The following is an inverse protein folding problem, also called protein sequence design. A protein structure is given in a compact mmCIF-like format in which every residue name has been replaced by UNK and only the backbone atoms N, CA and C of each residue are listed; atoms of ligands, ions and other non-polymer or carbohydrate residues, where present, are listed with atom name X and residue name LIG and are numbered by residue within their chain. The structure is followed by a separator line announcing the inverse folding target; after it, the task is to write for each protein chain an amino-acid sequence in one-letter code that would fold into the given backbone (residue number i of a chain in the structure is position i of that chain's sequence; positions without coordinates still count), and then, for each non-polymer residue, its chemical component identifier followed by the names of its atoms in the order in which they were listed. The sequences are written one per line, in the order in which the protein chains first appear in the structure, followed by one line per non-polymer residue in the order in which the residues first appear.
data_IF_785953043742
#
_entry.id   IF_785953043742
#
_cell.length_a   1.000
_cell.length_b   1.000
_cell.length_c   1.000
_cell.angle_alpha   90.00
_cell.angle_beta   90.00
_cell.angle_gamma   90.00
#
_symmetry.space_group_name_H-M   'P 1'
#
loop_
_entity.id
_entity.type
_entity.pdbx_description
1 polymer ?
#
# COMPACT_ATOMS: atom_id res chain seq x y z
N UNK A 1 -16.64 -7.23 1.22
CA UNK A 1 -15.34 -6.75 2.74
C UNK A 1 -14.26 -5.96 1.80
N UNK A 2 -13.74 -4.86 2.33
CA UNK A 2 -12.67 -4.23 1.92
C UNK A 2 -11.32 -4.71 2.26
N UNK A 3 -10.54 -4.82 1.17
CA UNK A 3 -9.17 -5.43 2.19
C UNK A 3 -8.50 -4.15 2.46
N UNK A 4 -7.67 -4.62 4.13
CA UNK A 4 -7.15 -3.87 5.18
C UNK A 4 -5.22 -3.49 4.33
N UNK A 5 -4.54 -2.31 4.37
CA UNK A 5 -3.36 -2.15 4.45
C UNK A 5 -2.97 -2.75 5.71
N UNK A 6 -1.70 -3.37 5.58
CA UNK A 6 -0.91 -4.20 6.53
C UNK A 6 0.62 -3.32 6.38
N UNK A 7 1.35 -3.26 7.43
CA UNK A 7 2.58 -3.14 7.07
C UNK A 7 3.99 -4.49 7.73
N UNK A 8 4.46 -4.35 6.83
CA UNK A 8 5.13 -5.83 7.30
C UNK A 8 6.66 -5.32 7.51
N UNK A 9 7.38 -5.78 8.65
CA UNK A 9 9.04 -5.70 8.61
C UNK A 9 9.63 -7.26 8.64
N UNK A 10 10.37 -7.04 7.44
CA UNK A 10 11.06 -8.39 7.07
C UNK A 10 12.72 -8.08 7.61
N UNK A 11 13.12 -9.41 8.48
CA UNK A 11 14.53 -9.05 8.61
C UNK A 11 15.21 -10.12 7.92
N UNK A 12 16.45 -9.87 7.18
CA UNK A 12 17.31 -11.14 6.88
C UNK A 12 18.88 -10.23 7.11
N UNK A 13 19.42 -11.35 6.39
CA UNK A 13 20.90 -11.13 6.24
C UNK A 13 21.44 -11.11 5.01
N UNK A 14 21.79 -9.77 4.78
CA UNK A 14 22.37 -9.35 3.53
C UNK A 14 24.09 -9.56 3.32
N UNK A 15 24.18 -9.80 2.46
CA UNK A 15 25.92 -9.65 2.36
C UNK A 15 26.30 -8.44 1.02
N UNK A 16 26.90 -8.13 1.58
CA UNK A 16 27.50 -6.79 0.77
C UNK A 16 28.50 -7.54 -0.34
N UNK A 17 28.79 -6.63 -1.06
CA UNK A 17 29.87 -6.65 -2.37
C UNK A 17 31.25 -7.29 -1.67
N UNK A 18 31.97 -6.52 -0.26
CA UNK A 18 33.18 -7.06 0.01
C UNK A 18 32.64 -8.23 0.71
N UNK A 19 31.63 -8.82 0.85
CA UNK A 19 31.23 -10.08 1.40
C UNK A 19 30.92 -10.55 2.98
N UNK A 20 31.12 -9.08 2.96
CA UNK A 20 30.19 -8.88 4.75
C UNK A 20 28.93 -9.28 5.04
N UNK A 21 28.87 -9.65 6.22
CA UNK A 21 27.10 -9.69 6.27
C UNK A 21 26.54 -8.57 7.59
N UNK A 22 25.55 -8.55 7.16
CA UNK A 22 25.09 -7.28 7.25
C UNK A 22 23.39 -7.93 7.62
N UNK A 23 22.65 -7.75 9.27
CA UNK A 23 21.59 -7.99 9.20
C UNK A 23 20.94 -6.19 8.96
N UNK A 24 18.99 -6.41 8.24
CA UNK A 24 18.75 -5.67 7.89
C UNK A 24 17.07 -5.86 7.66
N UNK A 25 16.53 -4.44 8.55
CA UNK A 25 15.07 -4.45 8.22
C UNK A 25 14.20 -4.14 7.59
N UNK A 26 13.65 -4.30 6.74
CA UNK A 26 12.92 -3.72 5.57
C UNK A 26 11.24 -3.93 5.85
N UNK A 27 10.98 -2.42 5.58
CA UNK A 27 9.60 -2.56 5.54
C UNK A 27 8.57 -2.51 4.51
N UNK A 28 7.56 -3.40 4.21
CA UNK A 28 6.69 -3.45 3.23
C UNK A 28 5.37 -2.79 3.18
N UNK A 29 4.57 -2.21 2.57
CA UNK A 29 2.74 -2.23 2.71
C UNK A 29 2.48 -3.41 1.60
N UNK A 30 1.36 -3.72 2.09
CA UNK A 30 0.34 -4.70 1.49
C UNK A 30 -0.36 -5.27 1.89
N UNK A 31 -1.74 -5.13 0.83
CA UNK A 31 -3.40 -4.86 1.34
C UNK A 31 -3.99 -6.75 1.57
N UNK A 32 -4.55 -6.86 2.08
CA UNK A 32 -4.85 -7.99 2.76
C UNK A 32 -6.09 -8.29 3.45
N UNK A 33 -6.92 -9.40 3.42
CA UNK A 33 -8.34 -9.31 4.23
C UNK A 33 -8.43 -9.76 5.47
N UNK A 34 -7.28 -10.41 5.88
CA UNK A 34 -6.43 -11.11 6.96
C UNK A 34 -5.00 -11.22 7.31
N UNK A 35 -4.80 -11.14 8.75
CA UNK A 35 -3.36 -11.14 8.86
C UNK A 35 -3.01 -12.74 8.47
N UNK A 36 -3.65 -13.52 8.64
CA UNK A 36 -3.08 -14.67 7.61
C UNK A 36 -2.38 -14.83 6.70
N UNK A 37 -3.84 -14.07 5.42
CA UNK A 37 -3.49 -13.86 4.11
C UNK A 37 -2.52 -12.67 3.81
N UNK A 38 -2.13 -12.25 4.49
CA UNK A 38 -1.14 -10.58 5.19
C UNK A 38 0.29 -11.72 5.18
N UNK A 39 -0.09 -12.19 5.98
CA UNK A 39 1.74 -13.27 6.35
C UNK A 39 1.74 -14.04 4.87
N UNK A 40 1.42 -14.57 4.80
CA UNK A 40 1.10 -15.65 3.18
C UNK A 40 1.35 -14.90 2.21
N UNK A 41 0.73 -13.45 1.82
CA UNK A 41 1.50 -13.04 0.67
C UNK A 41 2.76 -12.20 1.21
N UNK A 42 2.97 -11.47 2.11
CA UNK A 42 4.75 -11.22 2.05
C UNK A 42 5.96 -12.50 2.05
N UNK A 43 5.26 -13.51 2.50
CA UNK A 43 6.20 -14.60 2.29
C UNK A 43 6.66 -14.89 0.85
N UNK A 44 5.57 -14.83 0.75
CA UNK A 44 5.40 -15.23 -1.14
C UNK A 44 6.15 -14.24 -2.10
N UNK A 45 6.21 -13.05 -1.31
CA UNK A 45 7.07 -12.08 -2.54
C UNK A 45 8.51 -11.96 -1.64
N UNK A 46 8.58 -12.15 -0.44
CA UNK A 46 9.80 -12.56 -0.25
C UNK A 46 10.87 -13.44 -0.70
N UNK A 47 10.13 -14.47 -0.89
CA UNK A 47 10.83 -15.86 -1.65
C UNK A 47 11.26 -15.34 -3.20
N UNK A 48 10.71 -14.52 -3.33
CA UNK A 48 10.89 -14.16 -4.85
C UNK A 48 12.30 -12.71 -4.68
N UNK A 49 12.37 -12.57 -3.67
CA UNK A 49 13.68 -11.73 -3.54
C UNK A 49 14.78 -11.48 -2.25
N UNK A 50 14.44 -12.64 -1.42
CA UNK A 50 15.60 -12.75 -0.81
C UNK A 50 16.03 -14.28 -0.48
N UNK A 51 17.38 -14.18 -0.75
CA UNK A 51 17.70 -15.25 -0.96
C UNK A 51 18.28 -16.17 0.14
N UNK A 52 18.04 -16.95 0.60
CA UNK A 52 18.06 -17.53 1.99
C UNK A 52 16.97 -17.33 3.18
N UNK A 53 17.65 -16.80 4.78
CA UNK A 53 16.65 -16.90 5.19
C UNK A 53 16.20 -16.01 6.00
N UNK A 54 15.03 -15.29 6.17
CA UNK A 54 14.31 -14.60 6.47
C UNK A 54 13.08 -14.35 7.38
N UNK A 55 12.85 -13.45 8.20
CA UNK A 55 11.36 -13.41 9.42
C UNK A 55 10.87 -12.29 9.29
N UNK A 56 9.67 -12.35 9.54
CA UNK A 56 8.50 -11.80 9.51
C UNK A 56 9.08 -11.11 11.00
N UNK A 57 9.24 -10.05 10.60
CA UNK A 57 9.54 -9.68 12.20
C UNK A 57 8.19 -8.87 12.88
N UNK A 58 7.80 -8.59 12.04
CA UNK A 58 6.55 -7.93 12.34
C UNK A 58 5.07 -7.62 11.26
N UNK A 59 4.25 -7.48 11.91
CA UNK A 59 3.16 -7.19 11.05
C UNK A 59 1.85 -6.78 11.46
N UNK A 60 1.12 -5.79 11.16
CA UNK A 60 0.64 -4.76 11.76
C UNK A 60 -0.83 -4.21 10.74
N UNK A 61 -1.75 -4.47 11.15
CA UNK A 61 -2.40 -2.95 10.35
C UNK A 61 -2.15 -1.86 10.33
N UNK A 62 -1.89 -0.99 8.69
CA UNK A 62 -1.50 0.40 8.69
C UNK A 62 -2.89 1.33 8.60
N UNK A 63 -2.49 2.34 8.95
CA UNK A 63 -3.56 3.50 8.90
C UNK A 63 -3.71 4.29 7.73
N UNK A 64 -2.84 4.10 6.72
CA UNK A 64 -3.14 4.04 5.09
C UNK A 64 -4.28 3.61 4.55
N UNK A 65 -5.39 4.47 3.46
CA UNK A 65 -6.43 4.18 3.31
C UNK A 65 -6.27 4.37 2.00
N UNK A 66 -5.51 4.71 1.24
CA UNK A 66 -5.39 5.20 -0.31
C UNK A 66 -3.84 5.35 -1.03
N UNK A 67 -3.88 4.56 -2.01
CA UNK A 67 -2.13 4.78 -2.16
C UNK A 67 -2.54 5.58 -3.81
N UNK A 68 -1.33 6.47 -3.82
CA UNK A 68 -1.58 7.16 -5.01
C UNK A 68 0.09 6.60 -5.74
N UNK A 69 -0.16 6.00 -6.95
CA UNK A 69 0.59 5.14 -7.56
C UNK A 69 1.42 6.19 -8.70
N UNK A 70 2.43 6.71 -9.28
CA UNK A 70 2.96 7.29 -10.82
C UNK A 70 3.41 6.42 -11.99
N UNK A 71 3.61 6.60 -12.86
CA UNK A 71 3.88 6.39 -14.26
C UNK A 71 5.02 6.46 -14.48
N UNK A 72 5.69 7.35 -13.64
CA UNK A 72 7.18 8.11 -13.73
C UNK A 72 7.98 7.07 -12.71
N UNK A 73 8.86 6.49 -13.38
CA UNK A 73 9.63 5.47 -12.99
C UNK A 73 11.03 6.50 -12.19
N UNK A 74 11.07 7.53 -12.15
CA UNK A 74 11.95 8.68 -11.30
C UNK A 74 11.19 8.43 -9.69
N UNK A 75 9.68 8.52 -9.85
CA UNK A 75 9.03 8.06 -8.63
C UNK A 75 9.13 6.94 -7.32
N UNK A 76 10.32 6.80 -7.56
CA UNK A 76 10.70 5.33 -6.62
C UNK A 76 10.82 5.61 -5.16
N UNK A 77 10.01 6.68 -4.33
CA UNK A 77 9.81 6.78 -2.78
C UNK A 77 8.44 6.82 -2.43
N UNK A 78 8.47 6.36 -1.35
CA UNK A 78 6.82 6.26 -0.96
C UNK A 78 7.00 7.43 0.41
N UNK A 79 6.17 8.54 0.64
CA UNK A 79 5.54 9.48 1.32
C UNK A 79 4.11 9.45 1.59
N UNK A 80 4.30 9.47 3.22
CA UNK A 80 3.26 9.22 3.71
C UNK A 80 2.30 10.77 4.05
N UNK A 81 1.37 10.84 3.40
CA UNK A 81 0.59 12.25 3.80
C UNK A 81 -0.22 12.04 4.15
N UNK A 82 -0.57 13.16 5.30
CA UNK A 82 -1.59 12.99 5.92
C UNK A 82 -2.25 14.30 5.79
N UNK A 83 -3.98 13.82 5.65
CA UNK A 83 -4.96 14.88 5.00
C UNK A 83 -6.39 14.70 5.88
N UNK A 84 -6.46 16.00 6.47
CA UNK A 84 -7.59 16.26 6.92
C UNK A 84 -9.06 16.65 6.67
N UNK A 85 -9.77 15.79 6.37
CA UNK A 85 -11.31 16.06 5.88
C UNK A 85 -12.50 16.75 7.12
N UNK A 86 -13.18 17.92 5.95
CA UNK A 86 -13.83 18.68 7.06
C UNK A 86 -14.94 18.65 6.52
N UNK A 87 -16.33 18.11 7.85
CA UNK A 87 -17.16 17.65 7.36
C UNK A 87 -17.87 19.21 8.60
N UNK A 88 -19.11 19.23 7.46
CA UNK A 88 -20.00 20.23 8.32
C UNK A 88 -21.51 19.18 8.77
N UNK A 89 -21.74 19.68 10.39
CA UNK A 89 -22.79 18.86 10.46
C UNK A 89 -23.70 19.62 10.15
N UNK A 90 -24.90 18.80 9.43
CA UNK A 90 -25.67 19.93 9.03
C UNK A 90 -26.99 20.14 9.98
N UNK A 91 -27.01 19.49 11.41
CA UNK A 91 -27.59 19.52 12.37
C UNK A 91 -27.07 20.85 13.05
N UNK A 92 -25.88 20.58 13.58
CA UNK A 92 -25.00 21.90 14.71
C UNK A 92 -24.64 22.65 13.71
N UNK A 93 -23.98 22.63 12.89
CA UNK A 93 -23.19 23.32 12.07
C UNK A 93 -21.84 23.32 12.27
N UNK A 94 -21.41 22.20 13.39
CA UNK A 94 -20.26 22.40 13.78
C UNK A 94 -19.34 21.83 12.69
N UNK A 95 -18.07 22.29 12.27
CA UNK A 95 -17.33 21.38 11.50
C UNK A 95 -16.39 20.50 12.15
N UNK A 96 -16.34 19.31 11.75
CA UNK A 96 -15.57 18.17 12.34
C UNK A 96 -14.77 17.60 11.19
N UNK A 97 -13.15 17.26 11.86
CA UNK A 97 -12.08 17.04 10.87
C UNK A 97 -11.88 15.90 11.14
N UNK A 98 -11.85 15.07 10.23
CA UNK A 98 -11.35 13.30 10.26
C UNK A 98 -9.88 13.86 9.41
N UNK A 99 -9.01 12.54 10.24
CA UNK A 99 -7.47 11.87 8.77
C UNK A 99 -7.72 11.17 8.77
N UNK A 100 -7.11 11.80 7.36
CA UNK A 100 -7.17 10.36 6.09
C UNK A 100 -5.29 10.21 6.12
N UNK A 101 -4.88 9.01 5.81
CA UNK A 101 -3.42 9.00 5.41
C UNK A 101 -3.43 8.00 3.92
N UNK A 102 -2.58 8.90 3.14
CA UNK A 102 -2.27 8.20 1.49
C UNK A 102 -0.76 7.75 1.57
N UNK A 103 -0.22 6.96 1.04
CA UNK A 103 0.54 6.54 0.52
C UNK A 103 0.78 7.13 -1.13
N UNK A 104 2.00 8.29 -1.14
CA UNK A 104 2.47 8.63 -2.68
C UNK A 104 3.77 8.36 -2.85
N UNK A 105 3.70 8.08 -4.05
CA UNK A 105 4.90 7.71 -4.94
C UNK A 105 5.71 9.08 -5.54
N UNK A 106 6.67 9.40 -5.33
CA UNK A 106 7.25 10.40 -5.62
C UNK A 106 8.72 10.21 -5.71
N UNK A 107 9.68 10.86 -6.45
CA UNK A 107 11.00 11.02 -6.31
C UNK A 107 11.31 11.91 -5.17
N UNK A 108 10.68 12.91 -4.46
CA UNK A 108 11.05 13.94 -3.66
C UNK A 108 9.93 13.98 -2.82
N UNK A 109 9.63 14.94 -1.99
CA UNK A 109 8.07 15.73 -1.06
C UNK A 109 7.89 16.56 -1.81
N UNK A 110 8.83 16.95 -2.92
CA UNK A 110 7.78 18.78 -3.61
C UNK A 110 7.10 17.85 -4.92
N UNK A 111 7.66 16.60 -5.43
CA UNK A 111 6.33 15.71 -6.24
C UNK A 111 5.79 14.78 -5.86
N UNK A 112 5.75 14.73 -4.12
CA UNK A 112 4.65 13.96 -3.10
C UNK A 112 3.74 15.02 -3.12
N UNK A 113 3.85 15.96 -2.96
CA UNK A 113 2.97 17.35 -2.83
C UNK A 113 2.11 17.23 -4.49
N UNK A 114 2.84 17.56 -5.27
CA UNK A 114 2.14 17.38 -6.60
C UNK A 114 1.47 16.32 -7.26
N UNK A 115 1.65 15.28 -6.85
CA UNK A 115 0.97 13.79 -7.10
C UNK A 115 -0.08 13.66 -6.39
N UNK A 116 0.09 13.66 -5.11
CA UNK A 116 -0.63 13.98 -3.95
C UNK A 116 -2.35 15.08 -4.39
N UNK A 117 -1.74 16.74 -4.77
CA UNK A 117 -2.63 17.52 -5.29
C UNK A 117 -3.60 16.82 -6.51
N UNK A 118 -3.00 16.37 -7.54
CA UNK A 118 -3.74 15.81 -9.02
C UNK A 118 -4.59 14.69 -8.32
N UNK A 119 -4.57 13.72 -7.19
CA UNK A 119 -4.77 13.07 -7.20
C UNK A 119 -6.00 13.34 -6.50
N UNK A 120 -6.14 14.32 -5.74
CA UNK A 120 -7.46 14.99 -4.98
C UNK A 120 -7.81 16.20 -6.02
N UNK A 121 -7.97 15.81 -7.29
CA UNK A 121 -8.42 17.28 -7.85
C UNK A 121 -9.93 16.92 -8.17
N UNK A 122 -10.16 15.80 -8.21
CA UNK A 122 -11.90 15.21 -8.36
C UNK A 122 -12.33 15.11 -6.53
N UNK A 123 -11.91 15.79 -5.79
CA UNK A 123 -12.40 15.41 -4.53
C UNK A 123 -13.08 16.31 -4.10
N UNK A 124 -14.50 16.33 -3.75
CA UNK A 124 -15.84 17.36 -3.87
C UNK A 124 -15.85 17.78 -2.12
N UNK A 125 -15.40 17.37 -1.42
CA UNK A 125 -15.37 17.70 0.22
C UNK A 125 -14.18 18.77 0.36
N UNK A 126 -14.42 19.84 1.42
CA UNK A 126 -13.26 20.53 2.17
C UNK A 126 -12.02 19.58 2.73
N UNK A 127 -10.88 20.02 2.38
CA UNK A 127 -9.78 18.69 2.82
C UNK A 127 -8.68 19.88 3.13
N UNK A 128 -7.84 19.71 3.82
CA UNK A 128 -6.47 20.54 4.29
C UNK A 128 -5.20 19.37 3.97
N UNK A 129 -4.40 19.67 3.50
CA UNK A 129 -3.32 18.96 3.70
C UNK A 129 -2.45 18.97 4.71
N UNK A 130 -2.00 18.37 5.85
CA UNK A 130 -1.67 18.71 7.08
C UNK A 130 -0.05 18.21 7.20
N UNK A 131 0.34 17.14 6.87
CA UNK A 131 2.18 16.99 6.73
C UNK A 131 1.96 15.71 5.52
N UNK A 132 3.42 15.86 4.89
CA UNK A 132 4.08 15.02 3.74
C UNK A 132 5.33 14.15 4.70
N UNK A 133 5.10 13.17 5.10
CA UNK A 133 6.49 12.24 5.59
C UNK A 133 7.08 11.45 4.58
N UNK A 134 8.76 11.64 4.39
CA UNK A 134 9.09 10.17 4.29
C UNK A 134 8.87 9.05 5.06
N UNK A 135 8.71 7.58 4.66
CA UNK A 135 8.80 6.55 4.71
C UNK A 135 9.86 5.31 4.37
N UNK A 136 9.67 4.33 5.19
CA UNK A 136 10.91 3.56 4.72
C UNK A 136 10.46 2.34 4.08
N UNK A 137 8.99 2.77 3.72
CA UNK A 137 8.77 1.72 2.81
C UNK A 137 9.96 1.14 1.33
N UNK A 138 10.39 -0.22 1.74
CA UNK A 138 10.47 -0.64 0.00
C UNK A 138 9.94 -0.78 -0.88
N UNK A 139 8.69 -1.36 -0.99
CA UNK A 139 7.92 -1.37 -1.84
C UNK A 139 6.71 -2.02 -1.48
N UNK A 140 5.56 -1.63 -2.12
CA UNK A 140 4.35 -1.84 -1.83
C UNK A 140 3.67 -2.84 -2.91
N UNK A 141 2.48 -3.75 -2.32
CA UNK A 141 2.32 -4.89 -2.80
C UNK A 141 0.64 -5.14 -2.73
N UNK A 142 0.31 -4.18 -3.72
CA UNK A 142 -1.40 -4.00 -4.24
C UNK A 142 -1.75 -5.08 -4.75
N UNK A 143 -2.96 -5.65 -4.08
CA UNK A 143 -3.45 -7.30 -4.71
C UNK A 143 -3.90 -7.48 -6.19
N UNK A 144 -4.11 -6.17 -6.47
CA UNK A 144 -4.63 -6.58 -8.01
C UNK A 144 -3.63 -5.43 -8.62
N UNK A 145 -2.61 -5.41 -8.56
CA UNK A 145 -1.19 -4.33 -8.96
C UNK A 145 -0.80 -4.69 -10.02
N UNK A 146 -0.88 -6.21 -10.76
CA UNK A 146 -0.46 -6.38 -12.35
C UNK A 146 -1.66 -6.99 -13.19
N UNK A 147 -2.34 -6.17 -14.18
CA UNK A 147 -3.68 -6.76 -14.86
C UNK A 147 -3.28 -8.44 -15.18
N UNK A 148 -1.80 -8.76 -15.21
CA UNK A 148 -1.21 -9.55 -15.43
C UNK A 148 -1.49 -11.27 -14.77
N UNK A 149 -1.46 -11.06 -13.50
CA UNK A 149 -1.45 -11.51 -12.47
C UNK A 149 -2.62 -12.52 -12.38
N UNK A 150 -2.49 -13.71 -12.60
CA UNK A 150 -4.04 -14.58 -12.12
C UNK A 150 -4.53 -14.14 -10.93
N UNK A 151 -5.15 -13.83 -10.85
CA UNK A 151 -6.08 -14.13 -9.10
C UNK A 151 -6.87 -15.32 -9.43
N UNK A 152 -6.03 -15.64 -7.88
CA UNK A 152 -6.38 -17.31 -7.43
C UNK A 152 -8.64 -17.02 -7.19
N UNK A 153 -8.50 -18.55 -8.51
CA UNK A 153 -10.15 -18.85 -8.09
C UNK A 153 -10.97 -18.62 -6.53
N UNK A 154 -10.36 -18.72 -5.86
CA UNK A 154 -10.59 -18.13 -4.20
C UNK A 154 -10.76 -16.85 -3.96
N UNK A 155 -10.28 -16.24 -4.71
CA UNK A 155 -10.40 -14.07 -4.84
C UNK A 155 -11.01 -13.50 -5.67
N UNK A 156 -11.50 -14.52 -6.94
CA UNK A 156 -12.39 -14.18 -7.90
C UNK A 156 -13.70 -13.57 -7.51
N UNK A 157 -14.45 -12.53 -8.14
CA UNK A 157 -15.94 -11.99 -7.93
C UNK A 157 -16.82 -13.15 -8.28
N UNK A 158 -17.49 -13.52 -7.91
CA UNK A 158 -18.92 -14.79 -8.17
C UNK A 158 -19.10 -14.88 -9.39
N UNK A 159 -19.05 -13.25 -9.64
CA UNK A 159 -19.71 -12.97 -11.33
C UNK A 159 -18.58 -12.88 -12.39
N UNK A 160 -17.17 -13.30 -12.03
CA UNK A 160 -16.31 -13.73 -13.14
C UNK A 160 -16.10 -15.43 -13.06
N UNK A 161 -16.92 -15.96 -12.08
CA UNK A 161 -17.37 -17.95 -12.03
C UNK A 161 -18.87 -18.09 -13.04
N UNK A 162 -19.43 -17.15 -13.35
CA UNK A 162 -20.21 -17.76 -13.85
C UNK A 162 -20.26 -16.96 -15.83
N UNK A 163 -19.45 -16.18 -15.75
CA UNK A 163 -18.83 -15.54 -16.65
C UNK A 163 -17.83 -16.92 -17.55
N UNK A 164 -17.49 -18.09 -16.88
CA UNK A 164 -16.62 -19.66 -16.91
C UNK A 164 -17.50 -20.81 -17.26
N UNK A 165 -18.63 -20.49 -16.85
CA UNK A 165 -19.48 -21.37 -16.83
C UNK A 165 -20.04 -21.35 -18.02
N UNK A 166 -20.54 -20.36 -18.87
CA UNK A 166 -21.08 -20.04 -19.88
C UNK A 166 -20.41 -20.95 -21.41
N UNK A 167 -19.23 -20.53 -20.46
CA UNK A 167 -18.24 -20.62 -22.21
C UNK A 167 -18.15 -22.20 -22.10
N UNK A 168 -18.36 -22.91 -21.35
CA UNK A 168 -17.99 -24.59 -21.44
C UNK A 168 -19.21 -25.23 -22.07
N UNK A 169 -20.36 -24.54 -22.38
CA UNK A 169 -21.47 -25.34 -23.15
C UNK A 169 -21.72 -25.03 -24.79
#
# INVERSE_FOLDING_TARGET
MTANWFEAKVKYIKVNEDGREKKVTESYLLDAMSYTEAESRIMKEMESVIKGEYYINGLKKSNITELVESVDENDDRWYKAKIAIIDADEVSGKEKSSNQYYLVAAANINRALENLEKSLETFVVPYEIVSITDTQFMDVFPYFSDENEEVPENLKPVSAWEEGEEEEV
#
